data_IF_195718075874
#
_entry.id   IF_195718075874
#
_cell.length_a   1.000
_cell.length_b   1.000
_cell.length_c   1.000
_cell.angle_alpha   90.00
_cell.angle_beta   90.00
_cell.angle_gamma   90.00
#
_symmetry.space_group_name_H-M   'P 1'
#
loop_
_entity.id
_entity.type
_entity.pdbx_description
1 polymer ?
#
# COMPACT_ATOMS: atom_id res chain seq x y z
N UNK A 1 -16.77 -9.59 19.60
CA UNK A 1 -16.10 -8.87 20.14
C UNK A 1 -15.33 -8.04 18.73
N UNK A 2 -15.78 -6.90 19.05
CA UNK A 2 -15.01 -5.92 17.78
C UNK A 2 -13.86 -5.25 18.15
N UNK A 3 -12.70 -5.07 16.82
CA UNK A 3 -11.02 -5.44 17.33
C UNK A 3 -11.77 -3.85 17.63
N UNK A 4 -10.72 -3.89 18.52
CA UNK A 4 -9.93 -2.43 18.99
C UNK A 4 -8.53 -2.35 17.97
N UNK A 5 -8.70 -1.94 16.81
CA UNK A 5 -7.68 -1.53 16.46
C UNK A 5 -6.81 -0.23 16.84
N UNK A 6 -5.30 -0.67 17.46
CA UNK A 6 -4.38 0.63 17.34
C UNK A 6 -3.90 1.03 16.57
N UNK A 7 -5.07 2.26 16.30
CA UNK A 7 -4.76 3.22 15.10
C UNK A 7 -3.21 3.74 15.73
N UNK A 8 -2.14 3.30 14.42
CA UNK A 8 -1.23 4.46 14.05
C UNK A 8 -1.67 5.58 13.59
N UNK A 9 -1.38 6.78 13.64
CA UNK A 9 -2.18 8.05 13.32
C UNK A 9 -1.00 8.62 11.97
N UNK A 10 -1.72 8.45 11.30
CA UNK A 10 -0.92 9.29 9.99
C UNK A 10 -1.13 10.80 9.89
N UNK A 11 0.25 11.73 9.93
CA UNK A 11 0.49 12.46 9.27
C UNK A 11 0.49 12.92 7.69
N UNK A 12 -0.12 14.09 6.98
CA UNK A 12 0.09 14.70 5.93
C UNK A 12 1.27 15.45 5.40
N UNK A 13 2.70 14.86 4.81
CA UNK A 13 3.08 15.83 4.45
C UNK A 13 3.79 16.55 5.93
N UNK A 14 3.91 15.80 6.89
CA UNK A 14 5.05 16.25 8.16
C UNK A 14 6.17 17.35 7.48
N UNK A 15 5.69 18.49 8.64
CA UNK A 15 7.03 19.25 8.48
C UNK A 15 7.14 19.86 6.89
N UNK A 16 5.86 19.93 6.14
CA UNK A 16 6.32 20.83 4.99
C UNK A 16 5.85 22.17 5.29
N UNK A 17 6.30 23.28 4.51
CA UNK A 17 6.34 24.61 4.72
C UNK A 17 6.08 25.16 2.88
N UNK A 18 6.10 24.05 1.96
CA UNK A 18 5.58 24.28 0.24
C UNK A 18 4.16 24.60 -0.18
N UNK A 19 3.92 25.59 -1.04
CA UNK A 19 2.26 25.49 -1.33
C UNK A 19 1.76 24.40 -1.20
N UNK A 20 2.48 23.78 -2.32
CA UNK A 20 1.95 22.35 -2.80
C UNK A 20 1.41 21.18 -1.79
N UNK A 21 2.10 21.59 -0.40
CA UNK A 21 1.56 20.27 0.64
C UNK A 21 0.16 20.87 0.76
N UNK A 22 -0.37 21.84 1.03
CA UNK A 22 -1.36 22.53 1.04
C UNK A 22 -2.80 22.09 0.27
N UNK A 23 -1.75 22.16 -1.20
CA UNK A 23 -3.45 21.49 -2.09
C UNK A 23 -3.59 20.71 -1.67
N UNK A 24 -5.12 20.18 -1.50
CA UNK A 24 -5.67 18.95 -0.88
C UNK A 24 -5.85 18.04 -1.63
N UNK A 25 -5.96 17.80 -3.32
CA UNK A 25 -5.62 17.13 -4.10
C UNK A 25 -3.96 16.80 -4.44
N UNK A 26 -2.83 17.34 -3.79
CA UNK A 26 -1.37 17.08 -4.13
C UNK A 26 -0.72 16.48 -3.40
N UNK A 27 -1.31 15.40 -2.39
CA UNK A 27 -0.35 14.70 -1.38
C UNK A 27 0.74 14.35 -1.61
N UNK A 28 2.07 14.49 -1.13
CA UNK A 28 3.67 13.94 -1.56
C UNK A 28 3.27 13.05 -0.63
N UNK A 29 3.21 12.64 0.62
CA UNK A 29 3.32 11.19 1.40
C UNK A 29 2.37 11.71 2.68
N UNK A 30 2.34 9.90 3.24
CA UNK A 30 1.59 10.21 4.30
C UNK A 30 2.30 9.68 5.21
N UNK A 31 2.65 10.02 6.31
CA UNK A 31 3.72 9.09 7.40
C UNK A 31 2.92 9.07 8.97
N UNK A 32 3.50 7.87 9.48
CA UNK A 32 3.14 7.05 10.17
C UNK A 32 4.37 6.67 10.98
N UNK A 33 4.18 6.63 12.14
CA UNK A 33 5.86 5.69 13.14
C UNK A 33 5.10 4.95 14.25
N UNK A 34 5.68 3.95 14.99
CA UNK A 34 5.43 3.37 15.76
C UNK A 34 6.58 2.68 16.79
N UNK A 35 6.32 2.67 17.63
CA UNK A 35 7.24 2.32 18.46
C UNK A 35 7.68 0.84 19.15
N UNK A 36 8.41 -0.10 18.75
CA UNK A 36 8.09 -1.43 19.39
C UNK A 36 9.64 -2.10 19.92
N UNK A 37 9.53 -1.83 21.23
CA UNK A 37 10.96 -2.07 22.44
C UNK A 37 11.68 -0.66 21.87
N UNK A 38 13.12 -1.53 21.04
CA UNK A 38 13.96 -0.34 21.31
C UNK A 38 14.13 -0.18 19.85
N UNK A 39 12.92 -0.43 18.86
CA UNK A 39 13.15 -0.16 17.26
C UNK A 39 11.56 0.69 17.03
N UNK A 40 12.03 1.80 16.09
CA UNK A 40 10.69 2.08 15.92
C UNK A 40 10.43 1.95 14.77
N UNK A 41 9.08 1.76 13.75
CA UNK A 41 8.69 1.29 12.31
C UNK A 41 8.75 2.53 11.87
N UNK A 42 8.43 3.50 10.74
CA UNK A 42 8.10 4.31 10.01
C UNK A 42 7.41 4.03 8.83
N UNK A 43 6.25 3.69 8.47
CA UNK A 43 5.00 3.61 7.22
C UNK A 43 5.34 4.93 6.35
N UNK A 44 5.54 4.85 5.08
CA UNK A 44 5.54 5.75 4.39
C UNK A 44 4.83 5.91 3.09
N UNK A 45 3.56 6.29 2.44
CA UNK A 45 2.50 6.44 1.52
C UNK A 45 3.24 7.55 0.80
N UNK A 46 3.51 7.40 -0.64
CA UNK A 46 3.72 7.95 -1.26
C UNK A 46 2.37 8.20 -2.51
N UNK A 47 1.71 9.26 -2.93
CA UNK A 47 0.82 9.08 -4.43
C UNK A 47 1.95 9.46 -5.58
N UNK A 48 2.81 10.43 -5.47
CA UNK A 48 3.98 10.84 -6.29
C UNK A 48 4.27 9.81 -6.88
N UNK A 49 4.07 9.81 -8.63
CA UNK A 49 4.59 9.14 -9.56
C UNK A 49 3.41 7.90 -9.48
N UNK A 50 3.44 7.04 -8.26
CA UNK A 50 2.98 5.56 -8.14
C UNK A 50 2.56 5.33 -6.70
N UNK A 51 1.62 4.77 -6.48
CA UNK A 51 1.01 4.42 -5.13
C UNK A 51 2.28 3.55 -4.91
N UNK A 52 3.09 4.15 -3.78
CA UNK A 52 4.13 3.21 -2.89
C UNK A 52 3.98 3.06 -1.43
N UNK A 53 4.17 2.21 -0.72
CA UNK A 53 3.73 2.09 0.99
C UNK A 53 5.68 1.66 1.07
N UNK A 54 6.01 2.40 1.72
CA UNK A 54 7.24 2.20 2.59
C UNK A 54 7.70 1.84 3.94
N UNK A 55 8.10 0.68 4.31
CA UNK A 55 8.01 0.02 5.57
C UNK A 55 9.57 0.38 6.04
N UNK A 56 10.45 1.25 7.17
CA UNK A 56 11.49 1.18 7.48
C UNK A 56 11.97 1.02 9.01
N UNK A 57 12.42 -0.19 9.28
CA UNK A 57 12.95 0.19 10.70
C UNK A 57 13.88 0.77 10.91
N UNK A 58 13.96 1.08 11.88
CA UNK A 58 15.70 2.21 12.57
C UNK A 58 15.35 2.22 13.97
N UNK A 59 16.27 2.67 14.79
CA UNK A 59 16.43 2.60 16.54
C UNK A 59 15.40 3.80 16.72
N UNK A 60 14.98 3.55 18.31
CA UNK A 60 13.72 4.42 18.61
C UNK A 60 13.67 5.70 18.64
N UNK A 61 15.18 6.07 18.35
CA UNK A 61 15.29 7.49 18.67
C UNK A 61 15.15 8.15 16.81
N UNK A 62 15.16 7.72 16.28
CA UNK A 62 15.49 7.91 14.79
C UNK A 62 13.89 8.56 14.29
N UNK A 63 14.38 9.63 13.80
CA UNK A 63 12.84 10.16 12.74
C UNK A 63 13.79 10.77 11.63
N UNK A 64 12.75 10.38 10.25
CA UNK A 64 13.07 10.48 8.76
C UNK A 64 12.89 12.01 9.16
N UNK A 65 13.91 12.92 7.73
CA UNK A 65 13.75 13.93 7.11
C UNK A 65 13.70 13.86 6.05
N UNK A 66 12.11 14.81 5.49
CA UNK A 66 11.71 14.91 3.97
C UNK A 66 12.34 15.93 3.28
N UNK A 67 12.45 15.97 2.38
CA UNK A 67 13.20 16.89 1.26
C UNK A 67 12.16 17.03 0.51
N UNK A 68 10.99 17.84 0.71
CA UNK A 68 9.85 18.00 0.16
C UNK A 68 9.68 19.08 -1.79
N UNK A 69 11.16 19.36 -1.42
CA UNK A 69 11.05 19.95 -2.72
C UNK A 69 11.81 19.34 -3.52
N UNK A 70 12.57 18.05 -3.16
CA UNK A 70 13.30 16.97 -4.33
C UNK A 70 12.08 15.79 -4.64
N UNK A 71 10.76 15.94 -3.58
CA UNK A 71 9.86 15.10 -3.79
C UNK A 71 8.78 15.53 -5.09
N UNK A 72 8.62 16.82 -4.72
CA UNK A 72 8.05 17.62 -5.74
C UNK A 72 8.90 17.89 -6.72
N UNK A 73 9.84 17.96 -6.87
CA UNK A 73 10.40 17.98 -8.11
C UNK A 73 10.96 16.63 -9.09
N UNK A 74 10.54 15.73 -8.64
CA UNK A 74 11.24 13.76 -9.13
C UNK A 74 12.24 13.90 -8.81
N UNK A 75 12.91 14.49 -7.75
CA UNK A 75 14.48 14.40 -8.07
C UNK A 75 14.80 13.75 -6.33
N UNK A 76 14.25 11.95 -7.00
CA UNK A 76 14.00 11.15 -4.79
C UNK A 76 15.04 11.13 -4.32
N UNK A 77 16.73 11.06 -5.27
CA UNK A 77 17.51 10.65 -4.30
C UNK A 77 18.01 11.40 -3.23
N UNK A 78 17.91 10.82 -2.04
CA UNK A 78 18.21 11.63 -1.09
C UNK A 78 16.73 12.33 -0.21
N UNK A 79 15.62 11.91 -0.93
CA UNK A 79 14.20 12.79 -0.65
C UNK A 79 13.84 12.29 0.36
N UNK A 80 13.89 11.46 1.11
CA UNK A 80 14.12 10.66 2.17
C UNK A 80 15.03 10.39 3.34
N UNK A 81 15.80 10.69 4.84
CA UNK A 81 16.88 10.60 4.79
C UNK A 81 16.80 9.97 6.12
N UNK A 82 17.43 9.40 6.80
CA UNK A 82 17.25 9.08 8.25
C UNK A 82 18.93 9.32 8.57
N UNK A 83 19.02 10.21 9.10
CA UNK A 83 20.57 11.15 9.74
C UNK A 83 21.22 9.90 10.98
N UNK A 84 20.44 9.72 11.88
CA UNK A 84 20.96 9.55 12.89
C UNK A 84 21.80 7.29 13.16
N UNK A 85 20.88 7.06 11.74
CA UNK A 85 20.98 5.27 11.72
C UNK A 85 20.75 4.77 10.23
N UNK A 86 21.03 4.35 9.63
CA UNK A 86 20.77 3.05 8.46
C UNK A 86 19.75 2.61 8.62
N UNK A 87 18.85 2.52 8.27
CA UNK A 87 17.54 1.34 8.08
C UNK A 87 17.74 0.18 8.33
N UNK A 88 17.71 -0.49 9.90
CA UNK A 88 17.99 -1.84 9.86
C UNK A 88 17.03 -3.03 8.92
N UNK A 89 16.24 -2.62 8.73
CA UNK A 89 15.50 -3.44 7.44
C UNK A 89 14.11 -1.69 6.62
N UNK A 90 14.45 -2.52 5.23
CA UNK A 90 13.73 -1.73 4.90
C UNK A 90 12.67 -2.39 3.16
N UNK A 91 11.45 -2.16 3.17
CA UNK A 91 10.26 -3.09 2.32
C UNK A 91 9.66 -1.48 1.88
N UNK A 92 9.43 -1.82 0.47
CA UNK A 92 8.80 -0.94 -0.37
C UNK A 92 7.88 -1.66 -1.33
N UNK A 93 6.75 -1.33 -1.04
CA UNK A 93 5.84 -2.37 -2.34
C UNK A 93 5.09 -1.05 -2.98
N UNK A 94 5.23 -1.30 -4.38
CA UNK A 94 4.35 -0.41 -5.62
C UNK A 94 3.19 -1.11 -6.31
N UNK A 95 2.45 -0.80 -6.00
CA UNK A 95 1.38 -0.91 -7.07
C UNK A 95 1.18 -0.17 -8.26
N UNK A 96 1.86 -0.85 -9.50
CA UNK A 96 2.06 -0.95 -10.50
C UNK A 96 0.83 -0.29 -11.68
N UNK A 97 -0.11 -1.71 -11.81
CA UNK A 97 -0.62 -2.10 -12.22
C UNK A 97 -2.20 -2.81 -12.21
N UNK A 98 -3.26 -2.23 -12.69
CA UNK A 98 -3.96 -3.54 -12.49
C UNK A 98 -4.58 -4.30 -14.42
N UNK A 99 -4.46 -5.52 -14.17
CA UNK A 99 -4.67 -6.04 -15.54
C UNK A 99 -5.72 -6.73 -15.61
N UNK A 100 -6.37 -7.05 -16.43
CA UNK A 100 -7.46 -7.45 -16.86
C UNK A 100 -7.32 -8.10 -18.27
N UNK A 101 -7.97 -9.83 -17.83
CA UNK A 101 -7.29 -10.86 -18.44
C UNK A 101 -8.63 -11.43 -19.16
N UNK A 102 -8.99 -12.63 -20.27
CA UNK A 102 -10.12 -13.11 -20.41
C UNK A 102 -9.41 -14.86 -19.85
N UNK A 103 -9.84 -15.37 -18.91
CA UNK A 103 -9.57 -16.66 -18.41
C UNK A 103 -10.30 -17.89 -19.04
N UNK A 104 -10.45 -18.16 -20.11
CA UNK A 104 -10.80 -19.25 -21.06
C UNK A 104 -10.88 -20.27 -20.52
N UNK A 105 -10.70 -20.69 -19.68
CA UNK A 105 -10.05 -21.88 -19.11
C UNK A 105 -10.66 -21.72 -17.50
N UNK A 106 -11.37 -20.68 -17.30
CA UNK A 106 -11.55 -20.74 -15.95
C UNK A 106 -10.61 -21.12 -14.50
N UNK A 107 -9.13 -20.85 -15.00
CA UNK A 107 -7.89 -21.79 -14.13
C UNK A 107 -7.62 -20.66 -13.39
N UNK A 108 -7.96 -19.20 -13.64
CA UNK A 108 -6.94 -17.77 -12.93
C UNK A 108 -5.55 -17.45 -13.36
N UNK A 109 -5.29 -18.35 -14.75
CA UNK A 109 -3.85 -18.07 -14.67
C UNK A 109 -3.84 -17.25 -15.78
N UNK A 110 -2.91 -15.86 -16.03
CA UNK A 110 -2.47 -15.33 -17.19
C UNK A 110 -1.67 -16.18 -18.45
N UNK A 111 -2.41 -16.18 -19.70
CA UNK A 111 -2.05 -16.65 -20.61
C UNK A 111 -0.97 -15.62 -21.44
N UNK A 112 0.55 -15.53 -21.69
CA UNK A 112 1.51 -14.38 -21.50
C UNK A 112 0.68 -14.49 -23.04
N UNK A 113 0.48 -15.51 -23.99
CA UNK A 113 -0.08 -15.10 -25.56
C UNK A 113 -1.48 -14.37 -25.57
N UNK A 114 -2.26 -13.90 -24.70
CA UNK A 114 -3.47 -13.91 -25.15
C UNK A 114 -3.22 -12.24 -24.73
N UNK A 115 -3.82 -11.66 -26.59
CA UNK A 115 -4.14 -10.43 -27.09
C UNK A 115 -5.15 -9.74 -26.61
N UNK A 116 -5.92 -10.12 -25.96
CA UNK A 116 -6.60 -9.70 -24.94
C UNK A 116 -6.31 -9.08 -24.18
N UNK A 117 -5.29 -9.57 -23.28
CA UNK A 117 -4.84 -8.96 -22.04
C UNK A 117 -4.90 -7.16 -22.07
N UNK A 118 -5.43 -6.55 -21.14
CA UNK A 118 -5.66 -4.79 -20.65
C UNK A 118 -5.22 -4.73 -19.89
N UNK A 119 -3.85 -4.02 -19.24
CA UNK A 119 -2.69 -2.74 -18.74
C UNK A 119 -4.10 -1.81 -18.62
N UNK A 120 -3.93 -1.45 -17.10
CA UNK A 120 -4.39 -0.12 -16.71
C UNK A 120 -2.96 0.53 -15.54
N UNK A 121 -2.56 1.30 -15.63
CA UNK A 121 -1.05 1.89 -15.23
C UNK A 121 -1.92 2.83 -14.02
N UNK A 122 -1.16 2.57 -12.97
CA UNK A 122 -1.57 3.16 -11.99
C UNK A 122 -1.08 4.55 -11.21
N UNK A 123 -0.47 4.50 -12.47
CA UNK A 123 -0.03 5.98 -12.10
C UNK A 123 -0.64 7.34 -11.97
N UNK A 124 -0.06 8.37 -11.43
CA UNK A 124 -0.13 9.95 -11.22
C UNK A 124 -2.16 9.93 -11.12
N UNK A 125 -2.33 9.08 -10.15
CA UNK A 125 -3.49 9.11 -9.88
C UNK A 125 -3.85 10.08 -8.87
N UNK A 126 -4.90 11.44 -8.65
CA UNK A 126 -5.08 11.64 -7.94
C UNK A 126 -5.69 10.95 -6.39
N UNK A 127 -5.41 10.95 -5.25
CA UNK A 127 -6.31 10.02 -4.63
C UNK A 127 -7.67 11.06 -3.85
N UNK A 128 -8.88 10.68 -4.79
CA UNK A 128 -9.56 11.93 -4.78
C UNK A 128 -10.55 12.36 -3.51
N UNK A 129 -10.05 11.59 -2.25
CA UNK A 129 -10.68 11.25 -1.05
C UNK A 129 -9.31 10.63 0.04
N UNK A 130 -9.18 10.86 0.52
CA UNK A 130 -8.46 10.48 2.23
C UNK A 130 -9.74 10.67 3.18
N UNK A 131 -10.62 9.42 3.10
CA UNK A 131 -11.12 9.10 4.07
C UNK A 131 -10.82 8.54 5.08
N UNK A 132 -11.11 9.47 6.62
CA UNK A 132 -10.54 8.69 7.67
C UNK A 132 -11.88 7.66 8.07
N UNK A 133 -11.26 6.48 7.91
CA UNK A 133 -12.13 5.15 8.39
C UNK A 133 -13.06 4.92 9.46
N UNK A 134 -12.96 5.84 10.62
CA UNK A 134 -13.45 6.55 11.81
C UNK A 134 -13.08 8.26 11.90
N UNK A 135 -13.69 9.26 12.27
CA UNK A 135 -14.08 10.33 13.19
C UNK A 135 -12.95 10.06 13.64
N UNK A 136 -12.12 9.68 14.77
CA UNK A 136 -11.40 9.46 15.64
C UNK A 136 -9.91 8.42 15.27
N UNK A 137 -9.69 7.79 14.23
CA UNK A 137 -8.20 7.31 13.79
C UNK A 137 -8.33 8.03 12.34
N UNK A 138 -6.89 8.32 12.55
CA UNK A 138 -6.09 8.98 11.29
C UNK A 138 -5.90 7.69 10.24
N UNK A 139 -6.34 7.10 9.67
CA UNK A 139 -5.87 5.94 8.77
C UNK A 139 -6.52 6.22 7.15
N UNK A 140 -5.35 6.70 6.56
CA UNK A 140 -5.72 6.95 4.93
C UNK A 140 -6.03 5.91 3.71
N UNK A 141 -7.42 6.12 3.75
CA UNK A 141 -8.23 5.03 3.01
C UNK A 141 -8.06 6.08 1.25
N UNK A 142 -7.09 5.45 0.30
CA UNK A 142 -7.19 5.94 -0.76
C UNK A 142 -8.14 5.21 -1.94
N UNK A 143 -8.79 6.05 -2.36
CA UNK A 143 -9.98 5.87 -3.12
C UNK A 143 -9.21 6.23 -4.50
N UNK A 144 -8.90 5.72 -5.69
CA UNK A 144 -7.95 6.19 -7.36
C UNK A 144 -9.46 5.67 -8.18
N UNK A 145 -9.64 6.62 -8.93
CA UNK A 145 -10.90 6.46 -9.69
C UNK A 145 -10.05 5.52 -10.94
N UNK A 146 -11.28 4.97 -11.76
CA UNK A 146 -10.94 3.76 -12.30
C UNK A 146 -11.80 4.20 -14.07
N UNK A 147 -11.51 5.32 -14.44
CA UNK A 147 -12.47 6.09 -15.47
C UNK A 147 -12.88 5.18 -16.91
N UNK A 148 -11.73 4.61 -16.99
CA UNK A 148 -11.68 3.57 -17.94
C UNK A 148 -12.31 2.36 -17.86
N UNK A 149 -13.02 1.88 -16.72
CA UNK A 149 -13.35 1.10 -16.12
C UNK A 149 -15.04 1.20 -15.47
N UNK A 150 -15.24 2.43 -15.34
CA UNK A 150 -16.11 2.80 -14.19
C UNK A 150 -16.51 2.67 -13.06
N UNK A 151 -14.84 2.79 -12.85
CA UNK A 151 -14.75 2.04 -10.95
C UNK A 151 -13.87 2.34 -10.36
N UNK A 152 -13.55 2.19 -9.17
CA UNK A 152 -12.49 2.58 -8.26
C UNK A 152 -11.89 1.33 -7.88
N UNK A 153 -10.54 2.01 -7.17
CA UNK A 153 -9.59 0.98 -6.52
C UNK A 153 -9.61 1.59 -5.13
N UNK A 154 -9.80 1.22 -3.97
CA UNK A 154 -9.41 1.46 -2.66
C UNK A 154 -8.65 0.68 -2.19
N UNK A 155 -7.50 1.25 -1.68
CA UNK A 155 -6.33 0.88 -0.86
C UNK A 155 -6.07 1.49 0.29
N UNK A 156 -6.37 0.97 1.33
CA UNK A 156 -6.34 0.97 2.88
C UNK A 156 -4.80 -0.16 3.61
N UNK A 157 -4.51 0.71 4.17
CA UNK A 157 -3.07 -0.40 5.40
C UNK A 157 -3.97 0.13 7.03
N UNK A 158 -3.80 -1.02 7.78
CA UNK A 158 -4.09 -0.99 9.22
C UNK A 158 -2.99 -1.58 9.79
N UNK A 159 -2.83 -0.96 11.09
CA UNK A 159 -1.76 -1.40 11.87
C UNK A 159 -2.43 -1.82 13.27
N UNK A 160 -2.78 -3.75 13.76
CA UNK A 160 -3.63 -3.92 14.32
C UNK A 160 -3.25 -3.76 15.67
N UNK A 161 -1.52 -4.05 16.15
CA UNK A 161 -0.56 -3.28 17.47
C UNK A 161 -0.82 -4.89 18.19
N UNK A 162 -2.08 -5.34 18.12
CA UNK A 162 -1.99 -6.88 19.17
C UNK A 162 -1.68 -8.32 18.10
N UNK A 163 -1.86 -9.05 18.91
CA UNK A 163 -2.07 -10.48 18.14
C UNK A 163 -3.60 -11.12 18.30
N UNK A 164 -4.12 -10.67 17.12
CA UNK A 164 -5.65 -11.26 16.51
C UNK A 164 -6.07 -11.78 15.31
N UNK A 165 -6.68 -12.21 15.29
CA UNK A 165 -7.56 -12.71 14.78
C UNK A 165 -8.88 -12.36 13.87
N UNK A 166 -8.62 -11.73 12.41
CA UNK A 166 -9.73 -10.91 11.79
C UNK A 166 -11.02 -11.57 11.96
N UNK A 167 -12.12 -10.68 12.03
CA UNK A 167 -13.70 -11.75 12.37
C UNK A 167 -14.22 -11.19 11.18
N UNK A 168 -13.71 -10.94 10.11
CA UNK A 168 -14.03 -11.25 8.88
C UNK A 168 -12.67 -11.90 7.34
N UNK A 169 -13.76 -12.21 6.97
CA UNK A 169 -12.85 -13.49 5.50
C UNK A 169 -11.71 -11.88 4.88
N UNK A 170 -10.29 -12.71 4.75
CA UNK A 170 -10.14 -14.04 5.03
C UNK A 170 -9.42 -14.49 6.48
N UNK A 171 -10.14 -13.99 7.64
CA UNK A 171 -9.88 -14.37 8.84
C UNK A 171 -7.99 -14.39 9.14
N UNK A 172 -7.39 -13.38 8.87
CA UNK A 172 -5.92 -13.51 8.26
C UNK A 172 -5.48 -13.14 10.16
N UNK A 173 -4.84 -14.14 10.48
CA UNK A 173 -3.98 -13.80 11.70
C UNK A 173 -2.80 -12.64 12.11
N UNK A 174 -3.06 -11.71 13.02
CA UNK A 174 -1.86 -10.80 13.01
C UNK A 174 -1.11 -10.59 14.34
N UNK A 175 -0.08 -10.21 14.14
CA UNK A 175 0.41 -10.15 15.44
C UNK A 175 1.00 -8.43 15.04
N UNK A 176 1.74 -8.18 16.48
CA UNK A 176 2.31 -6.89 16.83
C UNK A 176 3.35 -6.31 16.02
N UNK A 177 4.14 -6.89 15.21
CA UNK A 177 4.57 -6.36 13.80
C UNK A 177 3.82 -7.16 12.68
N UNK A 178 2.83 -7.12 12.51
CA UNK A 178 1.65 -7.25 11.10
C UNK A 178 1.50 -5.90 11.02
N UNK A 179 1.47 -6.35 9.70
CA UNK A 179 0.21 -4.72 8.62
C UNK A 179 -0.56 -5.26 8.02
N UNK A 180 -1.41 -4.83 7.82
CA UNK A 180 -2.87 -5.44 6.66
C UNK A 180 -3.06 -4.32 5.04
N UNK A 181 -2.76 -4.78 4.29
CA UNK A 181 -2.81 -4.04 3.21
C UNK A 181 -4.27 -4.58 2.75
N UNK A 182 -5.33 -3.79 2.68
CA UNK A 182 -6.50 -4.34 2.02
C UNK A 182 -6.41 -3.57 0.50
N UNK A 183 -7.11 -4.12 -0.53
CA UNK A 183 -7.03 -3.41 -1.92
C UNK A 183 -8.34 -4.41 -2.16
N UNK A 184 -9.19 -3.37 -2.46
CA UNK A 184 -11.06 -3.26 -2.45
C UNK A 184 -10.72 -2.51 -4.26
N UNK A 185 -11.62 -3.40 -5.15
CA UNK A 185 -11.98 -3.04 -6.77
C UNK A 185 -12.91 -3.28 -6.64
N UNK A 186 -13.61 -2.23 -7.45
CA UNK A 186 -15.06 -2.39 -8.13
C UNK A 186 -14.67 -1.36 -9.88
N UNK A 187 -15.53 -2.28 -10.31
CA UNK A 187 -15.54 -1.72 -11.79
C UNK A 187 -17.04 -2.12 -12.05
N UNK A 188 -17.53 -1.45 -13.36
CA UNK A 188 -18.93 -2.04 -13.77
C UNK A 188 -18.85 -2.13 -15.15
N UNK A 189 -17.95 -2.15 -16.20
CA UNK A 189 -17.62 -2.14 -17.50
C UNK A 189 -16.77 -3.10 -17.59
N UNK A 190 -16.80 -3.94 -18.32
CA UNK A 190 -16.21 -5.34 -18.40
C UNK A 190 -16.37 -5.49 -20.38
N UNK A 191 -14.89 -6.15 -20.90
CA UNK A 191 -14.96 -6.06 -22.01
C UNK A 191 -14.73 -7.57 -22.50
N UNK A 192 -14.65 -8.24 -21.57
CA UNK A 192 -14.63 -9.99 -21.87
C UNK A 192 -15.40 -10.85 -21.64
N UNK A 193 -16.00 -11.99 -22.30
CA UNK A 193 -16.98 -12.47 -21.55
C UNK A 193 -16.46 -13.02 -20.04
N UNK A 194 -15.06 -13.78 -20.01
CA UNK A 194 -15.07 -14.60 -19.05
C UNK A 194 -13.59 -13.38 -18.17
N UNK A 195 -13.79 -11.92 -17.89
CA UNK A 195 -13.39 -11.44 -17.37
C UNK A 195 -12.74 -11.75 -15.82
N UNK A 196 -11.27 -11.95 -15.47
CA UNK A 196 -10.77 -11.52 -14.27
C UNK A 196 -9.86 -10.90 -14.44
N UNK A 197 -9.59 -9.99 -13.16
CA UNK A 197 -8.28 -9.43 -13.15
C UNK A 197 -7.38 -9.30 -12.30
N UNK A 198 -5.76 -9.15 -11.94
CA UNK A 198 -4.99 -9.02 -11.26
C UNK A 198 -3.83 -7.85 -10.80
N UNK A 199 -2.97 -7.69 -10.05
CA UNK A 199 -2.59 -6.63 -9.31
C UNK A 199 -0.53 -6.65 -9.43
N UNK A 200 -0.61 -6.30 -10.67
CA UNK A 200 1.01 -6.31 -10.33
C UNK A 200 1.73 -5.09 -9.23
N UNK A 201 2.48 -5.82 -8.54
CA UNK A 201 3.48 -5.20 -7.56
C UNK A 201 4.45 -5.29 -7.95
N UNK A 202 5.42 -4.44 -7.73
CA UNK A 202 6.95 -4.51 -7.44
C UNK A 202 7.43 -4.30 -6.01
N UNK A 203 8.60 -5.49 -5.33
CA UNK A 203 9.21 -5.27 -4.29
C UNK A 203 10.30 -4.98 -4.43
N UNK A 204 10.65 -3.93 -3.33
CA UNK A 204 11.65 -3.04 -3.30
C UNK A 204 12.39 -3.81 -2.06
N UNK A 205 13.11 -4.50 -1.67
CA UNK A 205 13.69 -5.22 -0.57
C UNK A 205 15.52 -5.09 -0.84
N UNK A 206 16.46 -4.28 0.45
CA UNK A 206 17.38 -4.34 0.77
C UNK A 206 18.21 -5.84 0.05
N UNK A 207 19.66 -5.96 -0.91
CA UNK A 207 20.54 -6.75 -0.45
C UNK A 207 19.79 -8.89 -0.39
N UNK A 208 18.61 -8.86 -1.39
CA UNK A 208 18.01 -9.83 -1.57
C UNK A 208 18.63 -10.05 -3.27
N UNK A 209 19.35 -10.79 -3.30
CA UNK A 209 19.60 -11.42 -4.91
C UNK A 209 18.32 -12.88 -5.12
N UNK A 210 17.81 -12.08 -5.76
CA UNK A 210 16.19 -13.00 -6.04
C UNK A 210 15.81 -13.57 -4.85
N UNK A 211 15.04 -12.99 -4.08
CA UNK A 211 14.11 -13.50 -2.94
C UNK A 211 12.84 -14.57 -3.53
N UNK A 212 13.21 -15.57 -3.76
CA UNK A 212 11.92 -17.01 -4.05
C UNK A 212 10.93 -16.45 -3.21
N UNK A 213 9.93 -15.93 -3.89
CA UNK A 213 8.73 -15.63 -3.29
C UNK A 213 8.22 -17.29 -2.81
N UNK A 214 8.20 -17.66 -1.67
CA UNK A 214 7.96 -18.88 -1.26
C UNK A 214 6.46 -18.58 -0.99
N UNK A 215 5.30 -19.32 -2.42
CA UNK A 215 3.88 -19.70 -2.42
C UNK A 215 3.87 -20.59 -1.45
N UNK A 216 3.73 -20.37 0.42
CA UNK A 216 2.96 -21.66 1.20
C UNK A 216 1.70 -21.26 1.09
N UNK A 217 1.12 -22.58 0.27
CA UNK A 217 -0.61 -23.20 0.83
C UNK A 217 -0.67 -23.80 2.12
N UNK A 218 -1.04 -22.96 3.39
CA UNK A 218 -1.20 -22.96 4.54
C UNK A 218 -2.48 -24.04 4.64
N UNK A 219 -2.90 -24.65 5.16
CA UNK A 219 -3.64 -25.30 5.71
C UNK A 219 -4.52 -24.52 6.74
N UNK A 220 -4.52 -23.32 6.43
CA UNK A 220 -5.81 -22.22 7.60
C UNK A 220 -6.89 -21.98 6.53
N UNK A 221 -7.05 -23.10 5.55
CA UNK A 221 -8.33 -23.76 4.90
C UNK A 221 -9.02 -24.42 6.05
N UNK A 222 -9.48 -24.46 6.91
CA UNK A 222 -10.69 -25.09 7.98
C UNK A 222 -11.32 -23.94 8.30
N UNK A 223 -11.50 -22.20 7.44
CA UNK A 223 -12.66 -21.83 7.21
C UNK A 223 -12.55 -21.27 6.05
N UNK A 224 -12.09 -21.02 4.76
CA UNK A 224 -12.04 -21.05 3.37
C UNK A 224 -12.67 -22.30 2.71
N UNK A 225 -13.70 -22.46 2.07
CA UNK A 225 -14.13 -23.22 1.21
C UNK A 225 -12.90 -23.98 0.29
#
# INVERSE_FOLDING_TARGET
PNLIYTSVPFILNPGCDLVECQEPNNPALYYANHVIGDDRIHMIYSTLDELTISIFQTVKTCVPIFNYSALFSHNYTGAIQFPDTKPSNSFSLVLRRLIQFNDKNDDGFIDPEDKTITSYFLTNITATNVTFRNNNTNQPSFQLPLNSLNGSLTVDIMYPGETVRESKFPKLRTTPKSYFLNIAFQANKFSLPKTRFAFEFYLILPGIDGSKISSSKFIDDQYTP
#
